data_IF_026501046880
#
_entry.id   IF_026501046880
#
_cell.length_a   1.000
_cell.length_b   1.000
_cell.length_c   1.000
_cell.angle_alpha   90.00
_cell.angle_beta   90.00
_cell.angle_gamma   90.00
#
_symmetry.space_group_name_H-M   'P 1'
#
loop_
_entity.id
_entity.type
_entity.pdbx_description
1 polymer ?
#
# COMPACT_ATOMS: atom_id res chain seq x y z
N UNK A 1 9.27 -27.66 -15.38
CA UNK A 1 9.00 -26.88 -14.03
C UNK A 1 8.87 -25.91 -14.67
N UNK A 2 8.08 -24.83 -14.44
CA UNK A 2 7.85 -23.72 -14.71
C UNK A 2 8.54 -22.55 -14.01
N UNK A 3 9.29 -21.42 -14.20
CA UNK A 3 9.70 -20.39 -13.81
C UNK A 3 8.97 -19.72 -12.64
N UNK A 4 9.50 -19.03 -11.52
CA UNK A 4 8.85 -17.95 -10.74
C UNK A 4 8.33 -17.26 -11.32
N UNK A 5 7.19 -16.84 -10.87
CA UNK A 5 6.21 -15.13 -11.96
C UNK A 5 7.27 -14.30 -11.84
N UNK A 6 7.54 -13.13 -12.64
CA UNK A 6 8.14 -12.13 -12.15
C UNK A 6 7.69 -10.68 -11.04
N UNK A 7 6.67 -11.00 -11.24
CA UNK A 7 5.78 -9.94 -9.92
C UNK A 7 6.56 -10.50 -8.55
N UNK A 8 6.69 -11.52 -8.15
CA UNK A 8 7.45 -12.11 -6.59
C UNK A 8 8.86 -11.12 -6.39
N UNK A 9 9.68 -11.05 -7.44
CA UNK A 9 10.71 -10.41 -7.67
C UNK A 9 10.27 -8.39 -6.98
N UNK A 10 9.13 -8.47 -6.71
CA UNK A 10 8.61 -7.33 -6.39
C UNK A 10 8.29 -7.50 -4.78
N UNK A 11 8.25 -8.49 -3.79
CA UNK A 11 8.27 -8.96 -2.87
C UNK A 11 9.35 -8.63 -2.24
N UNK A 12 8.97 -7.74 -1.17
CA UNK A 12 10.50 -7.44 -0.30
C UNK A 12 10.21 -7.54 1.52
N UNK A 13 11.46 -8.23 2.28
CA UNK A 13 11.14 -8.40 3.35
C UNK A 13 11.54 -7.51 4.14
N UNK A 14 11.00 -7.08 5.58
CA UNK A 14 11.36 -6.31 6.11
C UNK A 14 12.81 -5.94 6.33
N UNK A 15 13.74 -6.37 6.37
CA UNK A 15 15.50 -6.28 6.60
C UNK A 15 16.13 -6.29 5.06
N UNK A 16 15.24 -6.19 4.26
CA UNK A 16 16.32 -6.03 2.66
C UNK A 16 15.18 -4.19 2.07
N UNK A 17 14.45 -3.82 3.05
CA UNK A 17 14.03 -2.66 2.88
C UNK A 17 14.78 -1.16 2.10
N UNK A 18 16.28 -1.16 3.04
CA UNK A 18 17.40 -0.03 2.54
C UNK A 18 17.59 -0.66 1.34
N UNK A 19 18.27 -1.31 1.25
CA UNK A 19 18.96 -2.04 -0.32
C UNK A 19 18.06 -1.79 -1.11
N UNK A 20 16.86 -2.27 -1.11
CA UNK A 20 15.68 -2.60 -2.02
C UNK A 20 15.70 -0.92 -2.71
N UNK A 21 15.19 -0.18 -1.78
CA UNK A 21 14.37 1.57 -1.62
C UNK A 21 15.72 1.74 -2.72
N UNK A 22 16.87 1.43 -2.38
CA UNK A 22 18.00 2.28 -3.08
C UNK A 22 18.34 2.56 -4.36
N UNK A 23 17.48 1.22 -4.80
CA UNK A 23 17.46 0.27 -6.51
C UNK A 23 16.46 0.91 -7.37
N UNK A 24 15.52 1.67 -6.43
CA UNK A 24 14.09 1.98 -6.95
C UNK A 24 14.55 3.53 -7.67
N UNK A 25 13.68 3.82 -8.86
CA UNK A 25 14.27 4.65 -9.57
C UNK A 25 12.91 6.32 -8.55
N UNK A 26 13.80 7.57 -9.16
CA UNK A 26 13.17 8.06 -8.02
C UNK A 26 12.70 9.41 -9.21
N UNK A 27 11.51 10.14 -8.87
CA UNK A 27 10.73 10.61 -7.07
C UNK A 27 9.89 9.34 -7.10
N UNK A 28 10.78 8.59 -5.82
CA UNK A 28 9.71 7.55 -5.02
C UNK A 28 8.35 7.58 -4.31
N UNK A 29 7.51 7.25 -4.71
CA UNK A 29 5.66 6.90 -3.91
C UNK A 29 5.90 6.16 -3.29
N UNK A 30 5.49 6.66 -2.22
CA UNK A 30 5.00 5.74 -0.89
C UNK A 30 3.24 5.49 -0.26
N UNK A 31 2.99 4.73 -0.50
CA UNK A 31 1.40 4.35 -0.16
C UNK A 31 1.33 3.02 0.83
N UNK A 32 0.38 2.83 1.29
CA UNK A 32 -0.09 1.74 2.99
C UNK A 32 -1.69 1.56 2.69
N UNK A 33 -1.67 0.36 2.89
CA UNK A 33 -2.49 -0.22 3.39
C UNK A 33 -3.11 -1.32 3.28
N UNK A 34 -4.33 -2.38 3.95
CA UNK A 34 -4.94 -3.57 4.29
C UNK A 34 -4.93 -3.98 3.08
N UNK A 35 -5.77 -3.70 1.91
CA UNK A 35 -5.36 -4.35 0.45
C UNK A 35 -6.23 -5.88 0.46
N UNK A 36 -7.20 -5.96 1.13
CA UNK A 36 -7.74 -7.40 1.64
C UNK A 36 -8.58 -8.16 0.39
N UNK A 37 -9.60 -7.57 0.05
CA UNK A 37 -9.78 -7.72 -1.48
C UNK A 37 -9.69 -7.13 -2.67
N UNK A 38 -9.31 -6.76 -3.25
CA UNK A 38 -9.14 -5.50 -4.50
C UNK A 38 -10.04 -5.37 -5.22
N UNK A 39 -10.33 -4.62 -5.47
CA UNK A 39 -11.64 -3.64 -6.68
C UNK A 39 -11.30 -2.65 -7.23
N UNK A 40 -11.60 -2.00 -8.23
CA UNK A 40 -11.49 -1.09 -9.19
C UNK A 40 -10.97 0.12 -8.59
N UNK A 41 -11.55 0.69 -7.11
CA UNK A 41 -11.08 1.54 -6.43
C UNK A 41 -9.90 1.48 -6.27
N UNK A 42 -9.34 0.49 -6.03
CA UNK A 42 -7.50 0.34 -5.65
C UNK A 42 -7.08 0.39 -6.60
N UNK A 43 -7.33 -0.24 -7.50
CA UNK A 43 -6.30 -0.62 -8.92
C UNK A 43 -6.23 1.08 -9.27
N UNK A 44 -7.39 1.77 -9.54
CA UNK A 44 -7.72 2.89 -10.24
C UNK A 44 -6.65 3.98 -9.43
N UNK A 45 -7.23 4.08 -7.90
CA UNK A 45 -6.02 4.90 -7.09
C UNK A 45 -4.23 4.40 -7.03
N UNK A 46 -4.09 3.52 -7.05
CA UNK A 46 -2.59 2.79 -6.87
C UNK A 46 -2.20 3.37 -8.42
N UNK A 47 -2.37 3.20 -9.71
CA UNK A 47 -2.24 3.76 -10.88
C UNK A 47 -2.00 5.39 -10.55
N UNK A 48 -3.30 6.19 -9.75
CA UNK A 48 -3.01 6.96 -9.50
C UNK A 48 -1.57 8.05 -8.88
N UNK A 49 -1.53 7.10 -7.74
CA UNK A 49 -0.51 7.16 -6.79
C UNK A 49 1.06 6.87 -7.84
N UNK A 50 0.90 5.82 -8.39
CA UNK A 50 2.23 5.75 -9.27
C UNK A 50 2.92 7.19 -9.90
N UNK A 51 1.95 7.67 -10.97
CA UNK A 51 1.45 8.74 -11.44
C UNK A 51 2.37 9.40 -10.89
N UNK A 52 2.47 10.14 -9.86
CA UNK A 52 3.65 10.87 -9.34
C UNK A 52 4.73 10.81 -9.03
N UNK A 53 5.42 9.75 -9.58
CA UNK A 53 7.21 10.03 -9.37
C UNK A 53 7.30 8.50 -10.20
N UNK A 54 8.43 8.18 -10.38
CA UNK A 54 8.80 7.01 -11.31
C UNK A 54 8.93 5.49 -10.63
N UNK A 55 8.55 5.35 -8.79
CA UNK A 55 8.32 3.92 -8.29
C UNK A 55 7.43 4.05 -7.26
N UNK A 56 6.41 3.14 -7.34
CA UNK A 56 5.41 3.02 -6.06
C UNK A 56 5.71 1.82 -5.30
N UNK A 57 6.37 2.21 -3.80
CA UNK A 57 6.15 1.22 -3.18
C UNK A 57 4.47 1.30 -2.19
N UNK A 58 4.11 -0.23 -1.87
CA UNK A 58 2.97 -0.04 -1.37
C UNK A 58 3.49 -0.49 0.13
N UNK A 59 3.20 -0.36 1.42
CA UNK A 59 2.99 -1.11 2.44
C UNK A 59 1.84 -1.76 2.77
N UNK A 60 2.53 -2.94 3.70
CA UNK A 60 0.87 -3.32 3.84
C UNK A 60 0.56 -4.01 4.75
N UNK A 61 -0.67 -3.86 5.57
CA UNK A 61 -0.54 -4.19 6.90
C UNK A 61 -0.10 -5.72 7.04
N UNK A 62 0.32 -6.60 8.12
CA UNK A 62 0.34 -7.66 8.50
C UNK A 62 -0.82 -8.07 8.89
N UNK A 63 -1.74 -9.47 8.96
CA UNK A 63 -2.66 -10.11 9.80
C UNK A 63 -3.05 -9.53 11.08
N UNK A 64 -2.13 -9.50 11.77
CA UNK A 64 -2.18 -9.06 12.94
C UNK A 64 -3.03 -7.57 13.54
N UNK A 65 -1.84 -6.84 12.25
CA UNK A 65 -1.98 -5.46 11.94
C UNK A 65 -3.54 -4.86 11.78
N UNK A 66 -4.06 -5.65 10.68
CA UNK A 66 -5.24 -5.58 9.78
C UNK A 66 -6.14 -5.91 11.36
N UNK A 67 -6.43 -6.68 12.39
CA UNK A 67 -6.85 -7.19 13.13
C UNK A 67 -7.51 -6.26 14.38
N UNK A 68 -6.24 -5.64 14.83
CA UNK A 68 -5.85 -4.61 15.95
C UNK A 68 -6.65 -2.80 15.27
N UNK A 69 -7.04 -3.29 13.77
CA UNK A 69 -7.47 -1.59 13.20
C UNK A 69 -9.36 -2.09 13.51
N UNK A 70 -9.38 -3.37 14.12
CA UNK A 70 -11.37 -3.03 14.16
C UNK A 70 -11.94 -3.24 12.89
N UNK A 71 -11.03 -4.18 12.01
CA UNK A 71 -12.26 -4.45 10.91
C UNK A 71 -12.99 -5.38 10.96
N UNK A 72 -14.32 -5.50 11.00
CA UNK A 72 -15.33 -6.33 11.28
C UNK A 72 -14.75 -7.61 11.08
N UNK A 73 -14.99 -8.27 12.81
CA UNK A 73 -14.74 -10.02 12.75
C UNK A 73 -13.70 -11.07 11.91
N UNK A 74 -13.93 -11.35 10.71
CA UNK A 74 -13.25 -12.06 9.87
C UNK A 74 -11.96 -11.90 8.97
N UNK A 75 -11.79 -10.40 9.19
CA UNK A 75 -10.70 -9.97 8.46
C UNK A 75 -9.56 -10.21 8.58
N UNK A 76 -7.96 -10.10 7.76
CA UNK A 76 -8.41 -10.13 6.67
C UNK A 76 -9.24 -11.58 6.14
N UNK A 77 -9.83 -11.43 4.88
CA UNK A 77 -10.07 -12.40 4.13
C UNK A 77 -8.48 -13.33 3.78
N UNK A 78 -7.91 -12.48 3.00
CA UNK A 78 -6.81 -12.98 2.15
C UNK A 78 -5.69 -12.79 3.20
N UNK A 79 -4.88 -14.00 3.33
CA UNK A 79 -3.84 -14.24 4.14
C UNK A 79 -2.63 -12.79 4.03
N UNK A 80 -1.80 -12.18 4.21
CA UNK A 80 -0.82 -11.23 3.75
C UNK A 80 0.07 -11.70 2.56
N UNK A 81 0.51 -13.08 2.95
CA UNK A 81 1.23 -13.49 1.51
C UNK A 81 0.60 -13.18 0.09
N UNK A 82 -0.79 -13.76 0.34
CA UNK A 82 -1.59 -13.53 -0.72
C UNK A 82 -2.34 -11.84 -1.79
N UNK A 83 -2.29 -11.32 -0.32
CA UNK A 83 -2.26 -9.81 -0.48
C UNK A 83 -1.39 -9.39 -1.04
N UNK A 84 0.17 -9.40 -0.81
CA UNK A 84 1.48 -8.81 -1.27
C UNK A 84 1.22 -9.62 -2.69
N UNK A 85 1.07 -10.72 -2.43
CA UNK A 85 1.24 -11.19 -4.24
C UNK A 85 0.20 -10.62 -5.23
N UNK A 86 -1.02 -10.21 -4.79
CA UNK A 86 -2.13 -10.02 -5.76
C UNK A 86 -1.58 -8.36 -6.43
N UNK A 87 -1.13 -7.79 -5.21
CA UNK A 87 -0.61 -6.06 -5.53
C UNK A 87 0.44 -6.14 -6.15
N UNK A 88 1.83 -6.82 -6.02
CA UNK A 88 2.58 -7.03 -6.67
C UNK A 88 2.72 -7.47 -8.15
N UNK A 89 1.64 -8.05 -8.50
CA UNK A 89 1.13 -8.76 -10.06
C UNK A 89 0.66 -7.19 -10.86
N UNK A 90 0.55 -6.36 -9.95
CA UNK A 90 -0.46 -4.72 -10.80
C UNK A 90 0.83 -4.59 -11.30
N UNK A 91 0.65 -3.93 -12.69
CA UNK A 91 1.65 -2.66 -13.28
C UNK A 91 2.53 -1.75 -12.43
N UNK A 92 1.09 -0.84 -11.81
CA UNK A 92 1.70 0.26 -11.12
C UNK A 92 2.62 0.65 -9.77
N UNK A 93 2.34 -1.07 -9.42
CA UNK A 93 3.19 -1.74 -8.11
C UNK A 93 4.49 -1.72 -8.26
N UNK A 94 5.80 -1.18 -7.70
CA UNK A 94 7.19 -1.01 -7.86
C UNK A 94 7.68 -2.06 -6.67
N UNK A 95 7.09 -2.19 -6.02
CA UNK A 95 7.54 -3.14 -4.49
C UNK A 95 6.68 -2.86 -3.41
N UNK A 96 6.65 -4.15 -2.90
CA UNK A 96 5.79 -4.63 -1.45
C UNK A 96 6.31 -4.70 -0.78
N UNK A 97 5.57 -4.15 0.70
CA UNK A 97 6.46 -4.53 2.07
C UNK A 97 5.50 -5.12 3.08
N UNK A 98 5.63 -5.60 3.49
CA UNK A 98 4.75 -5.59 5.17
C UNK A 98 5.10 -4.90 6.47
N UNK A 99 4.24 -4.61 6.95
CA UNK A 99 4.45 -3.64 8.25
C UNK A 99 3.36 -4.62 9.34
N UNK A 100 4.21 -4.42 10.54
CA UNK A 100 3.23 -4.85 11.55
C UNK A 100 2.29 -3.94 12.77
N UNK A 101 2.99 -2.74 12.61
CA UNK A 101 2.88 -1.79 13.06
C UNK A 101 1.65 -1.28 13.04
N UNK A 102 0.52 -0.40 13.88
CA UNK A 102 -0.41 0.13 14.14
C UNK A 102 -0.44 1.07 12.93
N UNK A 103 0.71 1.55 12.43
CA UNK A 103 1.14 2.95 11.63
C UNK A 103 2.16 2.24 10.54
N UNK A 104 2.46 3.24 10.08
CA UNK A 104 3.58 2.55 8.39
C UNK A 104 4.67 3.76 8.66
N UNK A 105 4.55 4.65 10.06
CA UNK A 105 5.72 5.64 9.83
C UNK A 105 6.96 5.38 9.90
N UNK A 106 7.61 3.85 10.82
CA UNK A 106 8.71 3.04 10.71
C UNK A 106 8.54 2.77 9.52
N UNK A 107 8.24 2.24 8.34
CA UNK A 107 8.56 2.05 7.01
C UNK A 107 8.59 3.81 5.97
N UNK A 108 7.45 4.04 6.51
CA UNK A 108 8.03 5.46 5.78
C UNK A 108 9.46 6.12 5.61
N UNK A 109 9.66 6.26 7.52
CA UNK A 109 10.87 6.18 7.26
C UNK A 109 11.92 5.50 7.22
N UNK A 110 11.93 4.55 6.74
CA UNK A 110 12.72 3.42 6.38
C UNK A 110 13.40 3.81 4.81
N UNK A 111 11.91 3.52 4.22
CA UNK A 111 11.87 4.38 2.62
C UNK A 111 12.51 5.54 2.27
N UNK A 112 11.65 6.48 2.88
CA UNK A 112 12.09 8.07 2.91
C UNK A 112 11.50 8.24 1.62
N UNK A 113 10.12 8.52 1.03
CA UNK A 113 9.63 8.60 0.00
C UNK A 113 9.79 10.10 -0.40
N UNK A 114 9.97 10.18 -1.77
CA UNK A 114 9.58 12.08 -2.22
C UNK A 114 8.33 12.15 -2.05
N UNK A 115 7.01 11.32 -2.42
CA UNK A 115 5.63 11.87 -2.65
C UNK A 115 5.54 10.68 -0.95
N UNK A 116 4.48 10.72 -0.61
CA UNK A 116 3.26 10.67 0.36
C UNK A 116 2.02 10.33 -0.15
N UNK A 117 1.35 8.99 -0.52
CA UNK A 117 -0.07 9.09 -0.72
C UNK A 117 -0.70 8.57 -0.18
N UNK A 118 -1.94 9.09 0.27
CA UNK A 118 -2.93 8.46 0.86
C UNK A 118 -4.33 8.37 0.51
N UNK A 119 -4.96 6.86 0.49
CA UNK A 119 -6.23 7.01 -0.30
C UNK A 119 -7.16 7.69 0.49
N UNK A 120 -8.28 8.21 -0.10
CA UNK A 120 -9.23 8.89 0.21
C UNK A 120 -9.53 10.53 0.92
N UNK A 121 -10.66 10.82 1.36
CA UNK A 121 -10.17 12.83 1.46
C UNK A 121 -9.73 12.74 3.27
N UNK A 122 -8.24 12.98 3.05
CA UNK A 122 -7.44 13.03 4.57
C UNK A 122 -6.99 15.01 4.04
N UNK A 123 -7.13 15.06 5.61
CA UNK A 123 -6.47 16.55 6.09
C UNK A 123 -5.10 15.83 5.74
N UNK A 124 -4.27 16.78 4.98
CA UNK A 124 -2.86 16.43 4.91
C UNK A 124 -2.02 16.62 6.19
N UNK A 125 -2.41 17.20 6.74
CA UNK A 125 -1.72 17.42 8.22
C UNK A 125 -2.28 16.02 9.27
N UNK A 126 -3.07 15.57 8.93
CA UNK A 126 -3.56 14.13 9.63
C UNK A 126 -3.17 13.08 8.65
N UNK A 127 -2.15 13.23 7.75
CA UNK A 127 -1.83 11.74 7.41
C UNK A 127 -0.48 11.19 7.82
N UNK A 128 -0.77 10.36 8.31
CA UNK A 128 1.00 9.60 8.70
C UNK A 128 2.25 9.69 8.31
N UNK A 129 3.07 10.50 8.62
CA UNK A 129 4.31 10.69 8.06
C UNK A 129 4.53 11.94 6.97
N UNK A 130 3.29 12.57 7.40
CA UNK A 130 2.91 13.95 6.59
C UNK A 130 4.47 14.81 6.84
N UNK A 131 4.53 15.34 8.26
CA UNK A 131 5.54 15.80 8.95
C UNK A 131 6.77 16.03 7.92
N UNK A 132 7.12 14.33 8.39
CA UNK A 132 8.52 13.78 8.22
C UNK A 132 9.16 14.05 6.84
N UNK A 133 7.72 13.72 5.95
CA UNK A 133 7.98 13.76 4.57
C UNK A 133 7.95 15.35 3.73
N UNK A 134 7.29 16.13 4.08
CA UNK A 134 7.30 17.77 3.96
C UNK A 134 8.34 18.03 4.44
N UNK A 135 8.90 17.37 5.65
CA UNK A 135 10.66 17.86 6.60
C UNK A 135 11.73 17.84 5.86
N UNK A 136 11.17 17.01 5.01
CA UNK A 136 12.99 16.32 4.05
C UNK A 136 12.90 16.63 2.60
N UNK A 137 11.51 17.88 2.11
CA UNK A 137 11.53 18.40 0.83
C UNK A 137 10.26 17.33 0.32
N UNK A 138 9.67 16.30 0.44
CA UNK A 138 8.77 16.03 -0.21
C UNK A 138 7.57 16.37 -0.15
N UNK A 139 6.65 15.67 -1.18
CA UNK A 139 5.53 16.17 -1.20
C UNK A 139 4.42 15.29 -0.62
N UNK A 140 3.21 15.60 -0.22
CA UNK A 140 2.19 14.29 0.25
C UNK A 140 0.60 14.96 -0.23
N UNK A 141 -0.72 13.84 -0.90
CA UNK A 141 -1.01 13.95 -1.19
C UNK A 141 -1.97 12.76 -1.15
N UNK A 142 -3.36 13.44 -1.00
CA UNK A 142 -4.83 13.07 -0.34
C UNK A 142 -4.90 12.84 -2.01
N UNK A 143 -5.78 11.24 -2.36
CA UNK A 143 -6.07 10.78 -3.47
C UNK A 143 -7.35 10.43 -3.33
N UNK A 144 -8.71 10.96 -3.24
CA UNK A 144 -10.13 10.58 -3.41
C UNK A 144 -10.62 9.84 -4.40
N UNK A 145 -11.64 8.40 -3.72
CA UNK A 145 -12.09 7.60 -4.62
C UNK A 145 -12.70 8.07 -6.01
N UNK A 146 -12.29 7.54 -6.72
CA UNK A 146 -13.17 7.98 -7.87
C UNK A 146 -14.13 6.99 -8.13
N UNK A 147 -13.95 5.55 -7.65
CA UNK A 147 -15.10 4.72 -7.58
C UNK A 147 -15.62 4.20 -6.06
N UNK A 148 -16.87 4.56 -6.26
CA UNK A 148 -17.70 3.94 -4.76
C UNK A 148 -17.44 2.51 -4.68
N UNK A 149 -16.67 2.28 -4.62
CA UNK A 149 -16.29 0.67 -3.95
C UNK A 149 -15.58 0.31 -2.61
N UNK A 150 -15.96 -0.05 -1.86
CA UNK A 150 -15.23 -1.30 -0.38
C UNK A 150 -14.97 -2.23 -0.33
N UNK A 151 -14.50 -2.84 -0.05
CA UNK A 151 -14.37 -4.17 0.56
C UNK A 151 -15.56 -4.70 1.39
N UNK A 152 -15.52 -4.28 2.03
CA UNK A 152 -16.74 -4.54 2.87
C UNK A 152 -18.17 -4.21 2.05
N UNK A 153 -18.63 -3.65 1.57
CA UNK A 153 -19.73 -3.54 0.38
C UNK A 153 -19.50 -5.00 -0.66
N UNK A 154 -18.38 -4.86 -0.83
CA UNK A 154 -18.43 -6.35 -1.87
C UNK A 154 -18.52 -7.48 -0.84
N UNK A 155 -18.23 -7.56 0.17
CA UNK A 155 -18.21 -9.01 1.05
C UNK A 155 -19.52 -9.20 1.86
N UNK A 156 -20.47 -7.54 1.88
CA UNK A 156 -21.50 -7.78 2.39
C UNK A 156 -22.49 -8.71 1.46
N UNK A 157 -22.27 -7.98 -0.38
CA UNK A 157 -23.36 -8.44 -1.37
C UNK A 157 -22.59 -9.71 -0.81
N UNK A 158 -21.48 -10.52 -1.12
CA UNK A 158 -21.61 -11.80 -1.51
C UNK A 158 -22.73 -12.62 -0.48
N UNK A 159 -22.01 -11.76 1.13
CA UNK A 159 -22.90 -12.74 1.72
C UNK A 159 -24.43 -12.81 2.15
N UNK A 160 -24.95 -12.02 0.95
CA UNK A 160 -26.35 -11.55 0.73
C UNK A 160 -26.86 -13.07 -0.50
N UNK A 161 -25.77 -13.61 -1.48
CA UNK A 161 -26.00 -14.06 -2.14
C UNK A 161 -26.57 -15.99 -1.84
#
# INVERSE_FOLDING_TARGET
MHPAPAFEGKLCKPGEIAARVAGLPRPLVFTNGCFDVLHRGHVTYLAQARALGAALVVGVNSDASVKRLGKDGDRPVNPLSDRMAVLAALESVGMVVPFEEDTPLSLILACRPDVLVKGGDWQIEDIVGAREVQGWGGTVHSIPFLHERSTTALLNKVRSL
#
